data_IF_689784647345
#
_entry.id   IF_689784647345
#
_cell.length_a   1.000
_cell.length_b   1.000
_cell.length_c   1.000
_cell.angle_alpha   90.00
_cell.angle_beta   90.00
_cell.angle_gamma   90.00
#
_symmetry.space_group_name_H-M   'P 1'
#
loop_
_entity.id
_entity.type
_entity.pdbx_description
1 polymer ?
#
# COMPACT_ATOMS: atom_id res chain seq x y z
N UNK A 1 -14.11 12.43 -11.46
CA UNK A 1 -12.60 11.85 -10.70
C UNK A 1 -12.72 11.42 -9.57
N UNK A 2 -11.77 10.11 -9.59
CA UNK A 2 -11.75 9.37 -8.13
C UNK A 2 -10.71 9.39 -7.52
N UNK A 3 -10.58 9.09 -6.47
CA UNK A 3 -9.55 9.02 -5.79
C UNK A 3 -9.72 8.36 -4.44
N UNK A 4 -8.56 7.30 -3.86
CA UNK A 4 -8.35 5.98 -3.12
C UNK A 4 -7.62 6.76 -2.05
N UNK A 5 -7.83 6.80 -0.61
CA UNK A 5 -6.65 7.26 0.39
C UNK A 5 -7.13 5.51 1.10
N UNK A 6 -5.46 5.50 1.26
CA UNK A 6 -5.33 4.66 2.41
C UNK A 6 -3.90 4.44 3.37
N UNK A 7 -3.92 4.13 4.15
CA UNK A 7 -2.50 4.06 4.90
C UNK A 7 -1.99 3.30 4.23
N UNK A 8 -2.03 2.06 3.80
CA UNK A 8 -1.16 1.25 2.50
C UNK A 8 -1.77 0.55 1.98
N UNK A 9 -0.90 0.52 0.54
CA UNK A 9 -2.09 -0.50 -0.69
C UNK A 9 -0.63 -1.52 -1.39
N UNK A 10 -0.85 -2.45 -1.77
CA UNK A 10 0.12 -3.45 -2.66
C UNK A 10 0.28 -2.88 -4.22
N UNK A 11 1.51 -3.04 -4.15
CA UNK A 11 2.16 -2.64 -6.29
C UNK A 11 0.66 -2.93 -7.06
N UNK A 12 0.77 -4.45 -6.54
CA UNK A 12 -0.81 -5.04 -7.79
C UNK A 12 -1.88 -3.88 -7.58
N UNK A 13 -2.64 -3.62 -6.75
CA UNK A 13 -3.86 -3.00 -6.57
C UNK A 13 -3.62 -1.44 -6.82
N UNK A 14 -1.95 -0.78 -6.58
CA UNK A 14 -1.83 0.94 -7.28
C UNK A 14 -2.31 0.15 -9.08
N UNK A 15 -0.90 -0.67 -9.64
CA UNK A 15 -1.21 -0.33 -10.96
C UNK A 15 -2.55 -0.87 -11.39
N UNK A 16 -3.30 -1.75 -10.89
CA UNK A 16 -4.77 -1.93 -11.35
C UNK A 16 -5.99 -0.56 -11.34
N UNK A 17 -5.33 0.31 -10.32
CA UNK A 17 -6.17 1.44 -10.21
C UNK A 17 -5.52 2.69 -10.72
N UNK A 18 -4.29 2.73 -10.95
CA UNK A 18 -3.89 3.36 -11.82
C UNK A 18 -4.42 3.60 -13.35
N UNK A 19 -4.23 1.97 -13.73
CA UNK A 19 -4.71 1.82 -15.19
C UNK A 19 -6.61 2.08 -15.67
N UNK A 20 -7.30 2.52 -14.23
CA UNK A 20 -8.22 2.83 -13.94
C UNK A 20 -8.38 4.30 -14.52
N UNK A 21 -7.50 5.17 -13.67
CA UNK A 21 -6.95 6.43 -14.50
C UNK A 21 -7.77 7.00 -12.38
N UNK A 22 -7.79 6.15 -11.74
CA UNK A 22 -8.03 6.30 -10.25
C UNK A 22 -6.75 6.95 -9.40
N UNK A 23 -6.69 7.98 -8.54
CA UNK A 23 -6.15 8.70 -8.20
C UNK A 23 -5.49 8.16 -6.77
N UNK A 24 -4.39 8.01 -6.70
CA UNK A 24 -3.71 7.00 -5.54
C UNK A 24 -3.07 7.40 -4.30
N UNK A 25 -3.43 7.85 -2.98
CA UNK A 25 -2.67 8.44 -1.97
C UNK A 25 -2.67 7.16 -1.17
N UNK A 26 -1.20 7.12 -0.57
CA UNK A 26 -0.94 6.05 0.33
C UNK A 26 -0.16 6.20 1.33
N UNK A 27 0.05 6.34 2.48
CA UNK A 27 0.85 6.51 3.61
C UNK A 27 0.14 8.02 4.18
N UNK A 28 -1.11 7.58 4.07
CA UNK A 28 -2.12 8.36 5.39
C UNK A 28 -2.08 7.81 6.66
N UNK A 29 -2.02 8.04 7.89
CA UNK A 29 -2.16 7.86 9.19
C UNK A 29 -2.68 8.75 9.79
N UNK A 30 -3.57 8.30 10.66
CA UNK A 30 -4.16 9.46 11.69
C UNK A 30 -5.76 8.96 11.78
N UNK A 31 -6.94 9.93 12.46
CA UNK A 31 -8.39 10.27 12.47
C UNK A 31 -8.96 10.58 11.12
N UNK A 32 -10.38 10.06 11.03
CA UNK A 32 -10.65 10.20 9.75
C UNK A 32 -10.98 11.46 9.47
N UNK A 33 -11.42 12.27 10.67
CA UNK A 33 -12.05 14.14 10.44
C UNK A 33 -10.53 14.55 10.18
N UNK A 34 -9.30 14.24 10.84
CA UNK A 34 -8.37 15.11 9.83
C UNK A 34 -7.64 14.85 8.87
N UNK A 35 -8.10 13.48 8.30
CA UNK A 35 -7.22 13.07 7.12
C UNK A 35 -8.44 13.78 6.31
N UNK A 36 -9.93 13.72 6.32
CA UNK A 36 -10.76 14.58 5.58
C UNK A 36 -10.39 16.58 5.87
N UNK A 37 -10.24 16.79 6.80
CA UNK A 37 -9.84 18.01 6.46
C UNK A 37 -8.39 18.38 5.80
N UNK A 38 -7.29 17.40 5.91
CA UNK A 38 -6.38 17.50 5.07
C UNK A 38 -6.35 17.11 3.66
N UNK A 39 -7.62 16.26 2.92
CA UNK A 39 -7.69 16.36 1.95
C UNK A 39 -8.73 18.13 1.43
N UNK A 40 -9.70 18.28 1.92
CA UNK A 40 -10.13 19.65 1.81
C UNK A 40 -9.80 20.55 1.60
N UNK A 41 -8.72 20.75 2.49
CA UNK A 41 -7.53 21.80 2.53
C UNK A 41 -6.47 21.61 1.51
N UNK A 42 -6.49 20.37 0.69
CA UNK A 42 -5.10 20.61 -0.65
C UNK A 42 -3.99 20.02 0.01
N UNK A 43 -3.71 19.84 1.28
CA UNK A 43 -2.48 18.95 1.66
C UNK A 43 -2.01 18.41 2.56
N UNK A 44 -2.67 17.14 1.88
CA UNK A 44 -2.46 15.33 1.71
C UNK A 44 -1.52 15.40 0.77
N UNK A 45 -0.66 14.85 1.23
CA UNK A 45 1.33 14.43 1.09
C UNK A 45 0.73 12.87 0.57
N UNK A 46 1.27 11.84 -0.11
CA UNK A 46 1.30 10.95 -0.34
C UNK A 46 2.77 10.60 0.21
N UNK A 47 2.62 9.65 1.29
CA UNK A 47 3.18 8.90 2.12
C UNK A 47 4.22 7.33 1.34
N UNK A 48 5.07 7.18 2.41
CA UNK A 48 5.58 6.03 2.04
C UNK A 48 4.56 4.71 2.42
N UNK A 49 4.23 3.54 1.58
CA UNK A 49 3.20 2.92 1.79
C UNK A 49 3.89 2.06 3.10
N UNK A 50 2.37 1.79 4.04
CA UNK A 50 3.29 1.19 4.89
C UNK A 50 2.82 -0.39 5.25
N UNK A 51 2.65 -1.11 3.87
CA UNK A 51 2.49 -2.43 3.44
C UNK A 51 3.65 -3.01 3.18
N UNK A 52 4.39 -3.90 4.06
CA UNK A 52 5.76 -4.66 3.99
C UNK A 52 5.17 -5.86 3.16
N UNK A 53 6.27 -6.13 2.55
CA UNK A 53 6.06 -7.84 1.79
C UNK A 53 5.87 -8.77 2.24
N UNK A 54 4.95 -9.95 2.95
CA UNK A 54 4.97 -10.34 3.21
C UNK A 54 3.79 -10.15 4.76
N UNK A 55 3.89 -9.36 4.93
CA UNK A 55 2.80 -8.74 6.09
C UNK A 55 1.20 -9.37 6.30
N UNK A 56 0.91 -9.60 5.03
CA UNK A 56 -0.52 -10.43 4.87
C UNK A 56 -0.38 -12.18 4.50
N UNK A 57 0.76 -12.45 4.63
CA UNK A 57 0.41 -14.26 5.55
C UNK A 57 -0.44 -14.56 6.24
N UNK A 58 -0.98 -15.27 5.98
CA UNK A 58 -2.30 -15.78 7.01
C UNK A 58 -3.28 -15.33 6.87
N UNK A 59 -3.56 -14.52 6.12
CA UNK A 59 -4.91 -13.25 5.64
C UNK A 59 -5.67 -13.56 4.32
N UNK A 60 -5.78 -14.75 3.89
CA UNK A 60 -5.85 -14.96 2.70
C UNK A 60 -5.62 -16.10 1.90
N UNK A 61 -5.85 -16.35 0.23
CA UNK A 61 -5.17 -17.45 -0.19
C UNK A 61 -3.87 -17.87 -0.15
N UNK A 62 -3.16 -18.91 -0.13
CA UNK A 62 -2.17 -19.14 -0.10
C UNK A 62 -1.50 -18.94 -1.72
N UNK A 63 -0.75 -17.62 -1.68
CA UNK A 63 0.12 -17.33 -3.24
C UNK A 63 1.07 -18.39 -3.30
N UNK A 64 0.78 -19.41 -3.78
CA UNK A 64 2.10 -20.41 -3.99
C UNK A 64 3.37 -19.91 -4.78
N UNK A 65 2.75 -18.83 -5.54
CA UNK A 65 4.34 -18.32 -6.34
C UNK A 65 3.95 -16.83 -5.62
N UNK A 66 5.79 -16.48 -5.51
CA UNK A 66 5.46 -15.12 -4.66
C UNK A 66 6.56 -14.35 -6.11
N UNK A 67 5.84 -14.13 -7.50
CA UNK A 67 6.52 -13.55 -8.27
C UNK A 67 7.28 -12.29 -7.88
N UNK A 68 8.57 -11.95 -7.52
CA UNK A 68 9.45 -11.14 -7.48
C UNK A 68 10.99 -11.28 -7.28
N UNK A 69 11.51 -11.09 -8.67
CA UNK A 69 12.82 -11.15 -9.28
C UNK A 69 13.50 -10.81 -8.16
N UNK A 70 14.54 -12.06 -8.24
CA UNK A 70 15.82 -12.12 -7.76
C UNK A 70 16.41 -10.60 -6.87
N UNK A 71 15.84 -10.20 -5.36
CA UNK A 71 16.87 -9.18 -4.69
C UNK A 71 16.87 -10.03 -3.29
N UNK A 72 18.16 -10.90 -3.52
CA UNK A 72 19.03 -11.29 -2.14
C UNK A 72 18.60 -10.61 -0.85
N UNK A 73 17.86 -11.34 0.08
CA UNK A 73 17.90 -10.73 1.26
C UNK A 73 17.96 -12.03 2.11
N UNK A 74 19.43 -12.16 2.67
CA UNK A 74 19.86 -13.31 3.36
C UNK A 74 18.98 -13.38 4.90
N UNK A 75 17.75 -14.42 5.30
CA UNK A 75 17.36 -14.47 5.95
C UNK A 75 18.68 -15.58 6.54
N UNK A 76 19.11 -14.80 8.36
CA UNK A 76 19.41 -15.41 9.03
C UNK A 76 18.31 -16.06 10.19
N UNK A 77 17.84 -16.74 9.67
CA UNK A 77 16.46 -17.46 10.12
C UNK A 77 17.22 -18.88 11.11
N UNK A 78 17.74 -18.63 12.17
CA UNK A 78 18.46 -19.52 12.75
C UNK A 78 17.54 -20.89 13.05
N UNK A 79 17.56 -21.94 13.16
CA UNK A 79 16.96 -23.28 14.24
C UNK A 79 18.27 -23.78 14.30
#
# INVERSE_FOLDING_TARGET
MSCIVAGGMGHRAQGLFAEKNIEIIIGVNGEIDEVVSRIVSGKLESGESTCVPGSGRGHGIEKSICDHDEHNHENNHKK
#
